data_IF_895832964711
#
_entry.id   IF_895832964711
#
_cell.length_a   1.000
_cell.length_b   1.000
_cell.length_c   1.000
_cell.angle_alpha   90.00
_cell.angle_beta   90.00
_cell.angle_gamma   90.00
#
_symmetry.space_group_name_H-M   'P 1'
#
loop_
_entity.id
_entity.type
_entity.pdbx_description
1 polymer ?
#
# COMPACT_ATOMS: atom_id res chain seq x y z
N UNK A 1 -13.56 10.28 22.93
CA UNK A 1 -12.32 10.00 22.44
C UNK A 1 -12.24 8.14 22.69
N UNK A 2 -12.00 7.66 21.60
CA UNK A 2 -12.00 6.09 22.03
C UNK A 2 -10.32 6.11 22.69
N UNK A 3 -10.43 5.31 24.19
CA UNK A 3 -9.17 5.15 24.93
C UNK A 3 -8.01 4.23 24.45
N UNK A 4 -7.00 4.47 25.05
CA UNK A 4 -5.75 3.90 24.64
C UNK A 4 -6.02 1.79 24.15
N UNK A 5 -6.99 1.59 25.38
CA UNK A 5 -7.19 0.11 25.49
C UNK A 5 -7.99 0.20 24.20
N UNK A 6 -9.10 0.88 24.08
CA UNK A 6 -9.83 0.60 22.52
C UNK A 6 -8.94 0.65 21.42
N UNK A 7 -8.08 1.44 21.30
CA UNK A 7 -7.25 1.17 20.12
C UNK A 7 -6.22 -0.20 19.68
N UNK A 8 -5.83 -0.38 21.07
CA UNK A 8 -5.10 -1.55 21.14
C UNK A 8 -6.08 -2.71 20.74
N UNK A 9 -7.20 -2.70 20.97
CA UNK A 9 -8.31 -3.63 20.64
C UNK A 9 -8.57 -3.78 19.01
N UNK A 10 -8.87 -2.95 18.86
CA UNK A 10 -8.94 -2.58 17.25
C UNK A 10 -7.96 -2.81 16.65
N UNK A 11 -6.77 -2.45 16.81
CA UNK A 11 -6.06 -2.86 15.91
C UNK A 11 -5.45 -4.68 16.03
N UNK A 12 -5.37 -4.57 17.79
CA UNK A 12 -5.68 -6.42 17.57
C UNK A 12 -5.85 -7.54 16.63
N UNK A 13 -7.41 -6.90 16.78
CA UNK A 13 -8.60 -7.65 15.94
C UNK A 13 -8.15 -7.55 14.95
N UNK A 14 -7.90 -6.18 14.27
CA UNK A 14 -7.49 -6.31 12.91
C UNK A 14 -6.24 -7.12 12.29
N UNK A 15 -4.79 -7.42 13.03
CA UNK A 15 -3.74 -7.93 12.98
C UNK A 15 -4.38 -9.62 13.23
N UNK A 16 -5.27 -9.83 13.49
CA UNK A 16 -5.40 -11.79 13.64
C UNK A 16 -6.62 -11.38 12.26
N UNK A 17 -7.27 -10.87 12.28
CA UNK A 17 -8.21 -11.19 10.47
C UNK A 17 -7.10 -11.27 9.38
N UNK A 18 -6.29 -10.36 9.85
CA UNK A 18 -5.23 -10.47 8.49
C UNK A 18 -4.09 -12.15 8.20
N UNK A 19 -3.99 -12.29 9.56
CA UNK A 19 -3.59 -13.35 10.07
C UNK A 19 -4.07 -14.61 10.01
N UNK A 20 -5.29 -14.16 10.09
CA UNK A 20 -6.35 -16.26 9.65
C UNK A 20 -6.42 -15.33 7.79
N UNK A 21 -6.73 -14.50 7.61
CA UNK A 21 -6.86 -14.51 5.55
C UNK A 21 -5.36 -14.89 5.07
N UNK A 22 -4.41 -15.05 5.85
CA UNK A 22 -2.99 -15.09 5.58
C UNK A 22 -2.60 -16.61 5.73
N UNK A 23 -3.92 -17.49 6.05
CA UNK A 23 -3.85 -19.03 6.70
C UNK A 23 -2.72 -19.21 8.06
N UNK A 24 -2.36 -18.01 8.45
CA UNK A 24 -1.61 -18.29 10.22
C UNK A 24 -3.07 -18.85 10.85
N UNK A 25 -2.26 -20.27 12.08
CA UNK A 25 -3.29 -20.65 12.84
C UNK A 25 -2.49 -20.35 14.04
N UNK A 26 -3.90 -19.19 14.08
CA UNK A 26 -3.64 -18.18 15.54
C UNK A 26 -4.26 -18.80 16.68
N UNK A 27 -5.65 -19.76 16.08
CA UNK A 27 -6.19 -20.14 17.16
C UNK A 27 -5.90 -21.49 17.79
N UNK A 28 -4.62 -21.86 17.07
CA UNK A 28 -3.93 -23.16 18.07
C UNK A 28 -3.58 -22.77 19.13
N UNK A 29 -4.06 -23.90 20.42
CA UNK A 29 -3.67 -24.35 21.82
C UNK A 29 -1.98 -23.92 21.63
N UNK A 30 -1.16 -24.33 20.68
CA UNK A 30 0.15 -24.53 20.73
C UNK A 30 0.67 -23.51 20.30
N UNK A 31 0.10 -22.42 19.60
CA UNK A 31 0.30 -20.91 19.68
C UNK A 31 1.43 -21.13 18.29
N UNK A 32 1.14 -21.72 17.54
CA UNK A 32 2.08 -22.52 15.97
C UNK A 32 2.04 -20.90 15.62
N UNK A 33 1.13 -20.24 14.81
CA UNK A 33 0.93 -19.23 14.12
C UNK A 33 1.34 -17.57 14.53
N UNK A 34 1.73 -18.00 16.03
CA UNK A 34 2.33 -16.56 16.86
C UNK A 34 3.91 -16.50 16.15
N UNK A 35 4.65 -17.44 16.66
CA UNK A 35 6.09 -18.18 16.64
C UNK A 35 6.41 -17.59 15.34
N UNK A 36 5.34 -18.51 14.65
CA UNK A 36 5.30 -18.12 12.81
C UNK A 36 5.31 -16.97 12.39
N UNK A 37 4.53 -15.85 12.68
CA UNK A 37 4.58 -14.67 12.48
C UNK A 37 5.73 -14.06 13.15
N UNK A 38 6.04 -14.85 13.67
CA UNK A 38 6.87 -13.57 14.62
C UNK A 38 8.17 -14.08 13.66
N UNK A 39 8.31 -15.55 13.22
CA UNK A 39 9.83 -15.54 12.25
C UNK A 39 9.71 -14.69 11.07
N UNK A 40 8.56 -14.64 10.43
CA UNK A 40 8.25 -14.46 8.98
C UNK A 40 8.49 -12.76 9.01
N UNK A 41 7.87 -12.04 10.32
CA UNK A 41 8.37 -11.02 10.61
C UNK A 41 9.64 -9.83 10.84
N UNK A 42 10.43 -11.12 11.43
CA UNK A 42 11.79 -11.05 11.87
C UNK A 42 11.47 -9.84 12.92
N UNK A 43 10.70 -10.48 14.10
CA UNK A 43 10.71 -10.21 15.47
C UNK A 43 10.27 -10.83 16.36
N UNK A 44 10.82 -10.14 17.52
CA UNK A 44 10.74 -11.16 18.81
C UNK A 44 9.07 -10.91 19.16
N UNK A 45 8.92 -13.09 19.17
CA UNK A 45 7.86 -13.43 19.41
C UNK A 45 7.17 -12.44 20.75
N UNK A 46 7.73 -12.50 21.69
CA UNK A 46 7.07 -11.40 22.96
C UNK A 46 6.25 -10.00 22.78
N UNK A 47 6.85 -9.65 21.19
CA UNK A 47 5.94 -7.95 20.84
C UNK A 47 4.40 -8.94 20.00
N UNK A 48 5.08 -9.68 19.41
CA UNK A 48 3.65 -10.41 18.68
C UNK A 48 2.82 -10.68 20.01
N UNK A 49 2.73 -11.81 20.96
CA UNK A 49 2.01 -11.41 21.85
C UNK A 49 1.65 -11.11 22.69
N UNK A 50 2.35 -10.05 23.31
CA UNK A 50 1.54 -8.72 23.78
C UNK A 50 0.83 -7.93 23.31
N UNK A 51 1.02 -7.57 21.92
CA UNK A 51 -0.41 -7.24 20.82
C UNK A 51 -1.65 -7.82 20.96
N UNK A 52 -1.43 -9.03 20.81
CA UNK A 52 -2.51 -10.15 20.33
C UNK A 52 -2.75 -10.67 22.08
N UNK A 53 -2.64 -10.25 22.85
CA UNK A 53 -2.95 -10.15 24.31
C UNK A 53 -3.43 -8.93 24.54
N UNK A 54 -3.57 -7.48 24.04
CA UNK A 54 -3.82 -6.66 23.52
C UNK A 54 -3.53 -6.00 25.47
N UNK A 55 -2.16 -6.35 25.49
CA UNK A 55 -1.39 -5.81 26.26
C UNK A 55 -0.91 -4.17 26.46
N UNK A 56 -0.22 -4.03 24.75
CA UNK A 56 0.41 -2.93 24.68
C UNK A 56 0.35 -2.98 23.16
N UNK A 57 0.74 -1.79 22.44
CA UNK A 57 1.00 -1.19 21.01
C UNK A 57 2.09 -1.70 20.49
N UNK A 58 2.41 -2.18 19.51
CA UNK A 58 3.97 -3.07 18.85
C UNK A 58 4.54 -1.18 18.96
N UNK A 59 6.08 -1.48 18.96
CA UNK A 59 6.95 -0.23 18.80
C UNK A 59 6.73 -0.31 17.28
N UNK A 60 7.60 0.90 15.89
CA UNK A 60 7.68 0.81 14.70
C UNK A 60 8.32 -0.27 14.55
N UNK A 61 9.64 -1.08 14.89
CA UNK A 61 9.87 -1.39 14.36
C UNK A 61 9.67 -3.02 14.05
N UNK A 62 8.32 -3.37 15.05
CA UNK A 62 7.52 -4.79 14.92
C UNK A 62 6.60 -4.20 14.26
N UNK A 63 6.05 -3.05 14.19
CA UNK A 63 5.01 -2.54 12.74
C UNK A 63 5.20 -2.89 11.64
N UNK A 64 6.81 -2.79 11.14
CA UNK A 64 7.79 -2.36 9.65
C UNK A 64 7.39 -4.28 9.45
N UNK A 65 8.09 -4.84 10.70
CA UNK A 65 8.04 -6.28 10.42
C UNK A 65 6.82 -6.68 10.32
N UNK A 66 5.47 -6.92 10.99
CA UNK A 66 3.92 -6.94 10.64
C UNK A 66 4.02 -6.54 9.30
N UNK A 67 4.05 -5.20 8.46
CA UNK A 67 3.79 -4.96 7.41
C UNK A 67 4.09 -5.71 6.73
N UNK A 68 5.49 -6.38 6.33
CA UNK A 68 6.05 -6.85 5.42
C UNK A 68 5.41 -8.43 5.83
N UNK A 69 5.74 -8.96 6.98
CA UNK A 69 5.03 -10.46 6.80
C UNK A 69 3.65 -10.94 6.60
N UNK A 70 2.63 -9.58 6.63
CA UNK A 70 1.35 -9.96 6.24
C UNK A 70 0.76 -8.87 5.04
N UNK A 71 2.18 -8.96 4.16
CA UNK A 71 2.21 -7.86 2.93
C UNK A 71 0.96 -6.79 2.75
N UNK A 72 0.89 -5.77 3.95
CA UNK A 72 0.36 -5.09 3.88
C UNK A 72 1.42 -3.42 3.87
N UNK A 73 0.91 -2.15 3.13
CA UNK A 73 1.33 -0.95 3.54
C UNK A 73 1.70 -0.66 5.06
N UNK A 74 2.79 -0.26 5.19
CA UNK A 74 3.32 0.03 6.48
C UNK A 74 2.58 1.46 6.58
N UNK A 75 2.15 2.26 6.33
CA UNK A 75 1.12 3.06 5.65
C UNK A 75 0.06 2.36 6.77
N UNK A 76 -0.91 2.04 6.65
CA UNK A 76 -1.95 1.55 7.13
C UNK A 76 -1.80 0.30 8.86
N UNK A 77 -0.75 0.25 8.76
CA UNK A 77 -0.27 -0.33 10.07
C UNK A 77 -0.03 1.08 10.88
N UNK A 78 0.34 1.88 10.12
CA UNK A 78 0.51 3.04 11.10
C UNK A 78 -0.26 3.96 11.55
N UNK A 79 -1.52 4.13 10.30
CA UNK A 79 -2.73 5.03 10.29
C UNK A 79 -3.31 3.77 11.56
N UNK A 80 -3.99 2.94 10.98
CA UNK A 80 -4.50 2.17 12.00
C UNK A 80 -4.44 1.62 13.10
N UNK A 81 -2.91 2.12 13.92
CA UNK A 81 -2.40 2.00 15.02
C UNK A 81 -2.09 3.19 15.74
N UNK A 82 -3.01 4.43 15.17
CA UNK A 82 -2.89 5.49 15.62
C UNK A 82 -1.77 6.66 16.03
N UNK A 83 -0.26 5.75 15.33
CA UNK A 83 0.80 6.72 15.27
C UNK A 83 0.92 7.22 14.17
N UNK A 84 0.09 7.53 13.58
CA UNK A 84 -0.10 8.37 12.49
C UNK A 84 -1.18 8.82 12.13
N UNK A 85 -1.85 10.01 11.64
CA UNK A 85 -2.92 10.27 11.04
C UNK A 85 -3.01 10.27 9.80
N UNK A 86 -3.87 10.31 9.10
CA UNK A 86 -4.01 10.92 7.14
C UNK A 86 -3.42 12.33 6.70
N UNK A 87 -3.79 13.30 7.96
CA UNK A 87 -3.46 14.52 7.77
C UNK A 87 -2.12 14.79 7.93
N UNK A 88 -1.47 13.87 8.72
CA UNK A 88 0.42 13.86 9.00
C UNK A 88 1.21 13.37 7.59
N UNK A 89 0.37 12.61 6.94
CA UNK A 89 0.92 12.07 5.64
C UNK A 89 0.97 13.02 4.75
N UNK A 90 1.90 13.62 3.20
CA UNK A 90 1.32 14.64 2.29
C UNK A 90 0.15 13.65 1.53
N UNK A 91 -0.63 14.48 1.19
CA UNK A 91 -2.04 14.06 0.54
C UNK A 91 -1.14 13.39 -0.98
N UNK A 92 -1.53 12.23 -1.12
CA UNK A 92 -1.08 11.69 -2.09
C UNK A 92 -1.60 12.84 -3.75
N UNK A 93 -0.73 13.83 -3.88
CA UNK A 93 -0.67 14.33 -5.05
C UNK A 93 -0.95 13.64 -6.14
N UNK A 94 -2.40 13.76 -6.37
CA UNK A 94 -2.81 13.19 -7.57
C UNK A 94 -1.56 13.29 -9.00
N UNK A 95 -0.86 14.12 -8.74
CA UNK A 95 0.85 14.28 -9.80
C UNK A 95 1.49 13.64 -9.37
N UNK A 96 1.75 12.65 -8.00
CA UNK A 96 3.15 11.88 -7.66
C UNK A 96 3.40 10.27 -8.65
N UNK A 97 2.48 10.41 -9.42
CA UNK A 97 2.55 9.53 -11.22
C UNK A 97 3.41 10.12 -12.11
N UNK A 98 4.40 10.12 -11.19
CA UNK A 98 5.36 11.13 -12.44
C UNK A 98 4.90 12.50 -13.50
N UNK A 99 4.05 13.19 -12.96
CA UNK A 99 3.42 14.50 -13.62
C UNK A 99 3.51 15.38 -12.32
N UNK A 100 4.52 16.65 -13.54
CA UNK A 100 4.58 18.00 -12.12
C UNK A 100 3.37 18.54 -11.82
N UNK A 101 3.41 19.66 -11.71
CA UNK A 101 1.93 21.00 -11.21
C UNK A 101 1.34 20.57 -12.69
N UNK A 102 -0.19 20.35 -12.01
CA UNK A 102 -1.50 20.32 -12.96
C UNK A 102 -1.48 21.58 -14.12
N UNK A 103 -0.51 21.85 -15.18
CA UNK A 103 -0.29 22.21 -16.26
C UNK A 103 -1.26 21.49 -17.26
N UNK A 104 -1.70 22.53 -18.35
CA UNK A 104 -2.68 21.50 -19.82
C UNK A 104 -1.79 19.83 -19.77
N UNK A 105 -2.67 19.09 -19.68
CA UNK A 105 -0.91 17.58 -20.39
C UNK A 105 -0.90 17.96 -21.54
N UNK A 106 0.42 18.56 -22.01
CA UNK A 106 0.70 18.52 -23.00
C UNK A 106 1.32 17.48 -23.72
N UNK A 107 0.53 17.89 -24.90
CA UNK A 107 0.81 16.30 -26.34
C UNK A 107 2.42 16.32 -26.53
N UNK A 108 2.75 14.82 -27.51
CA UNK A 108 4.13 14.53 -27.71
C UNK A 108 4.95 15.57 -28.84
N UNK A 109 3.66 16.47 -30.05
CA UNK A 109 4.32 17.28 -30.29
C UNK A 109 4.30 18.61 -29.65
N UNK A 110 3.13 18.81 -28.43
CA UNK A 110 3.83 20.10 -27.88
C UNK A 110 5.04 20.24 -26.98
N UNK A 111 5.16 18.95 -26.87
CA UNK A 111 6.41 18.68 -25.83
C UNK A 111 7.55 18.83 -26.85
N UNK A 112 7.35 17.98 -28.13
CA UNK A 112 8.34 18.70 -29.22
C UNK A 112 9.12 20.06 -29.42
N UNK A 113 7.92 20.85 -29.35
CA UNK A 113 7.79 22.31 -29.90
C UNK A 113 8.83 22.73 -28.36
N UNK A 114 8.66 22.54 -27.56
CA UNK A 114 8.46 23.14 -25.96
C UNK A 114 10.40 22.80 -25.78
N UNK A 115 10.56 21.34 -26.12
CA UNK A 115 11.79 21.26 -25.59
C UNK A 115 13.21 21.67 -27.11
N UNK A 116 12.29 22.44 -27.85
CA UNK A 116 13.14 22.64 -29.28
C UNK A 116 14.18 21.61 -30.16
N UNK A 117 12.91 20.64 -30.09
CA UNK A 117 13.21 19.53 -30.79
C UNK A 117 13.10 19.77 -32.07
N UNK A 118 14.52 19.57 -33.42
CA UNK A 118 14.65 19.74 -34.66
C UNK A 118 13.70 19.56 -35.60
N UNK A 119 12.87 19.90 -36.27
CA UNK A 119 11.92 19.91 -37.35
C UNK A 119 11.83 18.41 -37.56
N UNK A 120 13.03 17.92 -38.43
CA UNK A 120 13.86 16.67 -39.07
C UNK A 120 13.40 15.49 -37.91
N UNK A 121 13.65 15.61 -36.84
CA UNK A 121 13.25 14.87 -35.08
C UNK A 121 11.89 14.93 -34.72
N UNK A 122 11.20 15.72 -34.90
CA UNK A 122 9.64 15.76 -34.12
C UNK A 122 9.00 14.51 -34.53
N UNK A 123 9.06 14.11 -35.72
CA UNK A 123 8.32 12.94 -35.73
C UNK A 123 8.68 11.68 -35.14
N UNK A 124 9.92 11.41 -34.91
CA UNK A 124 10.42 10.06 -34.35
C UNK A 124 9.93 10.89 -33.03
N UNK A 125 9.97 11.91 -32.14
CA UNK A 125 10.30 11.92 -31.12
C UNK A 125 8.52 11.74 -30.36
N UNK A 126 7.74 12.08 -31.39
CA UNK A 126 6.22 12.05 -31.16
C UNK A 126 5.90 10.46 -30.78
N UNK A 127 6.27 9.56 -31.76
CA UNK A 127 6.31 8.48 -32.45
C UNK A 127 6.46 7.69 -30.95
N UNK A 128 8.20 7.92 -30.86
CA UNK A 128 8.90 6.91 -29.35
C UNK A 128 7.69 7.47 -28.05
N UNK A 129 7.59 8.96 -27.97
CA UNK A 129 7.00 9.38 -26.54
C UNK A 129 5.09 8.69 -26.72
N UNK A 130 4.70 8.07 -27.64
CA UNK A 130 3.35 8.38 -27.93
C UNK A 130 3.49 6.19 -27.61
N UNK A 131 4.42 5.53 -27.96
CA UNK A 131 4.21 4.43 -27.49
C UNK A 131 4.37 4.04 -26.05
N UNK A 132 5.12 4.77 -25.28
CA UNK A 132 5.25 4.72 -23.99
C UNK A 132 4.06 5.06 -23.24
N UNK A 133 3.10 6.39 -23.67
CA UNK A 133 1.97 6.40 -23.35
C UNK A 133 0.60 5.97 -23.24
N UNK A 134 0.53 5.10 -24.79
CA UNK A 134 -0.56 4.23 -24.60
C UNK A 134 -0.51 2.83 -23.31
N UNK A 135 -1.72 3.55 -23.06
CA UNK A 135 -2.27 2.45 -22.00
C UNK A 135 -2.60 1.18 -22.58
N UNK A 136 -1.72 0.03 -21.53
CA UNK A 136 -1.73 -1.28 -21.84
C UNK A 136 -3.67 -1.59 -22.01
N UNK A 137 -3.90 -2.29 -22.92
CA UNK A 137 -5.47 -2.37 -23.05
C UNK A 137 -5.49 -3.45 -22.47
N UNK A 138 -4.52 -4.24 -21.78
CA UNK A 138 -4.99 -5.61 -20.84
C UNK A 138 -6.16 -5.35 -19.54
N UNK A 139 -6.12 -4.68 -19.21
CA UNK A 139 -6.65 -3.78 -18.04
C UNK A 139 -8.36 -3.78 -18.00
N UNK A 140 -8.75 -3.90 -19.59
CA UNK A 140 -10.30 -3.50 -19.53
C UNK A 140 -11.14 -4.59 -20.11
N UNK A 141 -10.95 -5.82 -19.96
CA UNK A 141 -11.57 -7.05 -20.26
C UNK A 141 -12.11 -7.67 -19.40
N UNK A 142 -12.39 -7.14 -17.83
CA UNK A 142 -12.70 -7.51 -16.67
C UNK A 142 -13.86 -7.17 -16.34
N UNK A 143 -14.32 -6.45 -16.40
CA UNK A 143 -15.63 -5.54 -16.08
C UNK A 143 -16.98 -5.66 -16.72
N UNK A 144 -17.26 -6.81 -17.91
CA UNK A 144 -18.04 -6.88 -18.64
C UNK A 144 -18.88 -8.31 -18.61
N UNK A 145 -19.22 -9.29 -17.40
CA UNK A 145 -20.21 -10.41 -17.55
C UNK A 145 -20.71 -10.55 -16.38
N UNK A 146 -21.85 -9.80 -15.51
CA UNK A 146 -23.06 -10.24 -15.25
C UNK A 146 -23.86 -9.09 -15.33
N UNK A 147 -24.82 -9.66 -16.06
CA UNK A 147 -25.89 -8.79 -15.99
C UNK A 147 -26.93 -9.40 -17.10
N UNK A 148 -27.27 -10.91 -17.34
CA UNK A 148 -28.73 -11.35 -17.35
C UNK A 148 -28.56 -12.67 -17.43
N UNK A 149 -29.77 -13.36 -16.52
CA UNK A 149 -29.97 -14.89 -16.33
C UNK A 149 -30.69 -14.82 -14.76
#
# INVERSE_FOLDING_TARGET
MPSDADHIEEFADWIEGLMRGRGYDIDSPRGGGRSKLADDAGVHRAAITRLLQRQSMPDLETMRGLARALGIPVRDVLVRSGKLTEDDLPRPDVHASGAGPAGPRMTAAQAADALGIPEHLKAAFIQVTEQFTRPDRAADLGAGDRATG
#
